data_IF_945058685705
#
_entry.id   IF_945058685705
#
_cell.length_a   1.000
_cell.length_b   1.000
_cell.length_c   1.000
_cell.angle_alpha   90.00
_cell.angle_beta   90.00
_cell.angle_gamma   90.00
#
_symmetry.space_group_name_H-M   'P 1'
#
loop_
_entity.id
_entity.type
_entity.pdbx_description
1 polymer ?
#
# COMPACT_ATOMS: atom_id res chain seq x y z
N UNK A 1 54.40 -13.51 35.03
CA UNK A 1 54.50 -12.52 34.11
C UNK A 1 52.95 -11.89 33.59
N UNK A 2 51.95 -11.19 34.44
CA UNK A 2 51.50 -9.96 34.43
C UNK A 2 51.00 -9.66 33.07
N UNK A 3 50.13 -9.09 32.93
CA UNK A 3 49.23 -8.28 32.16
C UNK A 3 47.63 -8.03 32.43
N UNK A 4 47.21 -6.73 33.18
CA UNK A 4 46.11 -6.87 33.50
C UNK A 4 45.14 -6.79 33.07
N UNK A 5 43.53 -6.52 33.32
CA UNK A 5 42.25 -6.56 32.62
C UNK A 5 41.43 -5.30 31.96
N UNK A 6 40.85 -5.61 30.86
CA UNK A 6 39.85 -4.73 31.04
C UNK A 6 38.92 -5.13 30.85
N UNK A 7 37.50 -4.85 31.38
CA UNK A 7 36.88 -3.64 31.81
C UNK A 7 35.96 -3.59 30.49
N UNK A 8 34.27 -3.33 30.66
CA UNK A 8 33.76 -3.12 29.92
C UNK A 8 32.57 -4.30 29.73
N UNK A 9 31.06 -4.80 30.52
CA UNK A 9 30.39 -4.48 30.67
C UNK A 9 29.58 -3.81 29.87
N UNK A 10 28.86 -4.53 28.96
CA UNK A 10 27.11 -4.22 29.03
C UNK A 10 26.65 -5.45 28.49
N UNK A 11 25.96 -5.88 29.71
CA UNK A 11 24.93 -6.62 30.07
C UNK A 11 23.89 -6.53 28.92
N UNK A 12 23.27 -6.93 28.02
CA UNK A 12 22.09 -6.92 27.30
C UNK A 12 20.92 -7.53 28.44
N UNK A 13 20.22 -6.69 29.29
CA UNK A 13 19.06 -7.17 29.62
C UNK A 13 17.82 -7.26 28.63
N UNK A 14 17.53 -8.09 28.03
CA UNK A 14 16.45 -8.41 27.37
C UNK A 14 15.61 -9.05 28.04
N UNK A 15 14.50 -7.65 28.30
CA UNK A 15 13.38 -8.00 28.94
C UNK A 15 12.18 -8.16 28.52
N UNK A 16 11.91 -10.04 28.62
CA UNK A 16 10.61 -10.68 28.01
C UNK A 16 10.32 -10.25 28.87
N UNK A 17 9.14 -9.51 28.89
CA UNK A 17 7.94 -9.01 28.84
C UNK A 17 7.24 -10.50 29.24
N UNK A 18 7.27 -11.79 29.74
CA UNK A 18 6.29 -12.44 30.31
C UNK A 18 5.12 -11.97 30.28
N UNK A 19 4.45 -12.28 29.07
CA UNK A 19 3.01 -12.25 29.44
C UNK A 19 2.48 -12.79 30.16
N UNK A 20 1.32 -12.77 30.92
CA UNK A 20 0.58 -13.26 32.36
C UNK A 20 -0.28 -14.59 31.07
N UNK A 21 -0.31 -16.05 31.74
CA UNK A 21 -1.20 -16.81 31.03
C UNK A 21 -2.60 -16.41 31.08
N UNK A 22 -3.32 -16.06 30.23
CA UNK A 22 -4.99 -15.84 29.42
C UNK A 22 -4.92 -16.55 30.88
N UNK A 23 -6.45 -15.98 31.62
CA UNK A 23 -7.35 -16.56 32.12
C UNK A 23 -8.11 -17.87 31.81
N UNK A 24 -8.42 -19.21 31.73
CA UNK A 24 -8.45 -19.89 30.83
C UNK A 24 -10.38 -19.88 31.06
N UNK A 25 -11.20 -19.57 30.69
CA UNK A 25 -12.57 -19.15 29.96
C UNK A 25 -12.62 -17.53 29.26
N UNK A 26 -12.54 -18.06 27.76
CA UNK A 26 -12.92 -17.39 26.83
C UNK A 26 -13.36 -17.80 25.70
N UNK A 27 -14.60 -17.65 25.55
CA UNK A 27 -15.43 -18.08 24.67
C UNK A 27 -14.80 -18.00 23.69
N UNK A 28 -14.61 -18.95 22.69
CA UNK A 28 -13.87 -18.35 21.38
C UNK A 28 -14.51 -17.84 20.28
N UNK A 29 -15.88 -17.46 20.50
CA UNK A 29 -16.53 -17.16 19.86
C UNK A 29 -17.21 -15.24 19.96
N UNK A 30 -16.01 -14.82 20.56
CA UNK A 30 -16.24 -13.53 20.84
C UNK A 30 -14.44 -13.07 20.54
N UNK A 31 -13.38 -13.38 19.93
CA UNK A 31 -12.41 -12.74 19.03
C UNK A 31 -13.28 -11.94 17.86
N UNK A 32 -13.75 -10.67 18.02
CA UNK A 32 -13.76 -9.93 16.93
C UNK A 32 -12.67 -10.32 15.79
N UNK A 33 -13.96 -10.97 14.90
CA UNK A 33 -13.00 -11.07 13.43
C UNK A 33 -12.02 -10.12 13.41
N UNK A 34 -10.60 -10.21 13.69
CA UNK A 34 -9.69 -9.05 13.15
C UNK A 34 -10.05 -8.64 11.52
N UNK A 35 -10.60 -7.40 10.99
CA UNK A 35 -10.72 -6.93 10.30
C UNK A 35 -9.44 -7.38 8.94
N UNK A 36 -10.03 -7.74 7.61
CA UNK A 36 -8.99 -8.33 6.66
C UNK A 36 -8.95 -7.78 5.62
N UNK A 37 -7.81 -6.06 5.83
CA UNK A 37 -7.34 -5.54 4.46
C UNK A 37 -7.06 -5.98 3.42
N UNK A 38 -7.05 -6.19 2.21
CA UNK A 38 -6.58 -5.88 0.74
C UNK A 38 -5.49 -5.13 0.81
N UNK A 39 -4.39 -5.12 1.13
CA UNK A 39 -3.44 -3.85 0.95
C UNK A 39 -3.14 -3.52 -0.77
N UNK A 40 -3.02 -4.22 -1.31
CA UNK A 40 -2.50 -3.41 -2.57
C UNK A 40 -3.59 -4.54 -3.97
N UNK A 41 -4.68 -3.83 -4.39
CA UNK A 41 -4.95 -4.13 -5.84
C UNK A 41 -4.52 -3.05 -6.73
N UNK A 42 -5.18 -2.93 -7.81
CA UNK A 42 -4.91 -2.08 -9.13
C UNK A 42 -6.55 -1.94 -9.23
N UNK A 43 -7.14 -1.05 -9.77
CA UNK A 43 -8.30 -0.85 -10.83
C UNK A 43 -8.33 0.39 -11.77
N UNK A 44 -8.73 0.26 -13.11
CA UNK A 44 -8.23 0.10 -14.53
C UNK A 44 -9.64 0.12 -15.34
N UNK A 45 -9.73 1.30 -16.37
CA UNK A 45 -10.61 0.93 -17.47
C UNK A 45 -9.52 0.92 -18.42
N UNK A 46 -9.64 -0.12 -19.18
CA UNK A 46 -8.43 -0.82 -19.94
C UNK A 46 -8.62 0.05 -21.40
N UNK A 47 -7.30 0.86 -21.58
CA UNK A 47 -6.63 1.28 -23.16
C UNK A 47 -5.16 0.91 -23.07
N UNK A 48 -5.14 0.28 -24.56
CA UNK A 48 -3.35 0.19 -24.67
C UNK A 48 -2.40 1.13 -24.76
N UNK A 49 -3.20 2.10 -25.03
CA UNK A 49 -2.34 3.11 -24.68
C UNK A 49 -1.91 4.04 -23.70
N UNK A 50 -3.11 3.48 -22.15
CA UNK A 50 -2.85 3.76 -21.28
C UNK A 50 -1.80 3.12 -20.55
N UNK A 51 -2.04 1.91 -20.60
CA UNK A 51 -1.24 0.57 -20.67
C UNK A 51 -0.64 -0.48 -20.82
N UNK A 52 0.73 0.83 -21.37
CA UNK A 52 1.62 0.52 -22.67
C UNK A 52 2.46 -0.70 -21.92
N UNK A 53 2.48 -1.01 -20.30
CA UNK A 53 3.27 -2.37 -19.23
C UNK A 53 2.12 -3.46 -19.90
N UNK A 54 1.12 -4.02 -20.34
CA UNK A 54 0.55 -4.95 -19.90
C UNK A 54 0.63 -5.06 -22.11
N UNK A 55 1.32 -6.27 -21.80
CA UNK A 55 1.82 -6.92 -23.39
C UNK A 55 0.29 -7.65 -24.00
N UNK A 56 0.99 -8.16 -25.35
CA UNK A 56 0.44 -8.76 -25.77
C UNK A 56 -0.16 -10.60 -25.70
N UNK A 57 0.95 -10.71 -24.42
CA UNK A 57 0.66 -11.72 -24.45
C UNK A 57 -0.44 -12.21 -22.96
N UNK A 58 -0.25 -10.96 -22.38
CA UNK A 58 -1.16 -10.38 -20.72
C UNK A 58 -2.39 -10.53 -21.29
N UNK A 59 -3.10 -11.30 -21.82
CA UNK A 59 -4.67 -10.90 -22.34
C UNK A 59 -5.89 -11.27 -21.56
N UNK A 60 -5.27 -11.67 -19.89
CA UNK A 60 -6.00 -11.91 -19.19
C UNK A 60 -6.54 -9.81 -18.62
N UNK A 61 -5.09 -9.36 -18.69
CA UNK A 61 -5.13 -7.52 -18.05
C UNK A 61 -5.84 -6.91 -19.42
N UNK A 62 -5.63 -7.13 -20.26
CA UNK A 62 -6.58 -6.78 -20.98
C UNK A 62 -8.03 -5.94 -21.14
N UNK A 63 -8.88 -5.64 -19.91
CA UNK A 63 -9.88 -5.34 -20.11
C UNK A 63 -10.06 -4.77 -18.56
N UNK A 64 -11.01 -3.84 -18.34
CA UNK A 64 -11.89 -3.00 -17.80
C UNK A 64 -11.45 -4.25 -16.09
N UNK A 65 -10.83 -3.27 -14.96
CA UNK A 65 -11.14 -4.03 -14.00
C UNK A 65 -11.95 -3.15 -12.61
N UNK A 66 -13.11 -3.28 -12.16
CA UNK A 66 -13.79 -1.84 -11.94
C UNK A 66 -14.08 -2.31 -10.52
N UNK A 67 -14.53 -1.70 -9.34
CA UNK A 67 -14.98 -1.54 -8.45
C UNK A 67 -16.55 -2.61 -8.27
N UNK A 68 -17.01 -2.94 -9.50
CA UNK A 68 -18.31 -3.79 -9.32
C UNK A 68 -17.88 -5.43 -9.75
N UNK A 69 -16.36 -5.36 -10.09
CA UNK A 69 -15.42 -6.48 -10.00
C UNK A 69 -15.19 -6.83 -8.73
N UNK A 70 -14.82 -6.21 -8.29
CA UNK A 70 -13.94 -6.34 -7.17
C UNK A 70 -15.31 -6.63 -5.98
N UNK A 71 -16.03 -5.88 -5.57
CA UNK A 71 -16.80 -6.36 -4.73
C UNK A 71 -16.89 -7.99 -4.63
N UNK A 72 -17.35 -8.44 -5.54
CA UNK A 72 -18.25 -10.06 -5.24
C UNK A 72 -16.43 -10.85 -5.06
N UNK A 73 -15.18 -10.24 -5.44
CA UNK A 73 -14.20 -11.07 -5.50
C UNK A 73 -13.60 -10.80 -3.73
N UNK A 74 -13.77 -9.71 -3.03
CA UNK A 74 -13.72 -9.44 -1.50
C UNK A 74 -14.75 -10.54 -1.04
N UNK A 75 -15.95 -10.26 -1.42
CA UNK A 75 -16.96 -11.42 -0.51
C UNK A 75 -16.50 -12.37 -0.29
N UNK A 76 -16.00 -13.22 -1.79
CA UNK A 76 -15.46 -14.31 -2.33
C UNK A 76 -14.02 -14.89 -1.33
N UNK A 77 -13.19 -13.90 -0.88
CA UNK A 77 -11.93 -13.78 -0.12
C UNK A 77 -12.08 -13.75 1.05
N UNK A 78 -13.57 -13.05 2.11
CA UNK A 78 -13.56 -12.23 3.14
C UNK A 78 -12.69 -11.38 3.81
N UNK A 79 -12.57 -10.55 2.57
CA UNK A 79 -12.20 -9.43 2.82
C UNK A 79 -12.84 -8.22 2.82
N UNK A 80 -12.64 -7.59 4.28
CA UNK A 80 -13.69 -6.40 4.49
C UNK A 80 -13.30 -4.72 3.87
N UNK A 81 -12.27 -4.83 3.79
CA UNK A 81 -12.01 -3.50 2.94
C UNK A 81 -10.55 -3.64 2.02
N UNK A 82 -10.36 -2.35 1.40
CA UNK A 82 -8.89 -2.60 0.56
C UNK A 82 -8.28 -1.14 0.44
N UNK A 83 -7.33 -1.07 -0.09
CA UNK A 83 -5.85 -0.30 0.06
C UNK A 83 -5.78 -0.50 -2.18
N UNK A 84 -6.39 0.69 -2.87
CA UNK A 84 -6.35 0.91 -4.08
C UNK A 84 -5.23 1.49 -4.58
N UNK A 85 -4.48 1.11 -5.52
CA UNK A 85 -2.63 1.54 -5.66
C UNK A 85 -2.60 2.08 -6.93
N UNK A 86 -1.75 2.59 -7.23
CA UNK A 86 -1.72 3.17 -8.81
C UNK A 86 -1.36 2.14 -9.73
N UNK A 87 -1.48 2.14 -10.83
CA UNK A 87 -0.78 1.28 -11.91
C UNK A 87 -0.67 2.37 -13.11
N UNK A 88 -0.63 3.50 -12.99
CA UNK A 88 0.20 4.61 -13.79
C UNK A 88 0.90 5.77 -13.10
N UNK A 89 1.86 5.93 -14.17
CA UNK A 89 2.68 7.17 -13.16
C UNK A 89 2.11 8.42 -13.15
N UNK A 90 0.88 8.58 -13.25
CA UNK A 90 0.03 10.51 -13.48
C UNK A 90 -0.40 10.49 -12.34
N UNK A 91 -0.99 12.03 -12.44
CA UNK A 91 -1.61 12.72 -11.48
C UNK A 91 -3.33 11.99 -11.81
N UNK A 92 -3.37 12.09 -12.86
CA UNK A 92 -4.78 11.76 -12.87
C UNK A 92 -5.05 10.61 -12.35
N UNK A 93 -4.47 9.46 -12.08
CA UNK A 93 -4.52 8.04 -11.60
C UNK A 93 -4.86 8.52 -10.47
N UNK A 94 -4.28 8.92 -9.66
CA UNK A 94 -4.39 9.45 -8.36
C UNK A 94 -5.92 9.92 -7.96
N UNK A 95 -6.29 10.64 -8.77
CA UNK A 95 -7.56 11.72 -8.44
C UNK A 95 -8.47 10.49 -9.02
N UNK A 96 -8.17 9.82 -10.14
CA UNK A 96 -9.42 8.99 -9.88
C UNK A 96 -9.66 7.79 -9.05
N UNK A 97 -8.58 7.06 -8.15
CA UNK A 97 -8.53 6.40 -7.77
C UNK A 97 -9.07 7.08 -6.11
N UNK A 98 -8.69 8.50 -5.67
CA UNK A 98 -9.44 8.95 -4.77
C UNK A 98 -10.97 9.39 -4.76
N UNK A 99 -11.27 9.43 -6.74
CA UNK A 99 -12.85 9.72 -6.68
C UNK A 99 -13.52 7.56 -6.63
N UNK A 100 -13.15 6.73 -6.66
CA UNK A 100 -13.83 6.01 -6.61
C UNK A 100 -13.48 5.77 -5.24
N UNK A 101 -12.56 5.73 -4.22
CA UNK A 101 -12.57 5.65 -2.88
C UNK A 101 -13.90 6.73 -2.10
N UNK A 102 -14.18 7.82 -2.39
CA UNK A 102 -15.03 8.55 -2.32
C UNK A 102 -16.59 7.97 -2.48
N UNK A 103 -16.52 7.15 -3.60
CA UNK A 103 -17.82 6.77 -4.15
C UNK A 103 -18.08 5.28 -3.60
N UNK A 104 -17.03 4.59 -3.05
CA UNK A 104 -16.72 3.25 -2.69
C UNK A 104 -16.50 2.96 -1.72
N UNK A 105 -17.00 2.95 0.05
CA UNK A 105 -16.91 2.94 1.25
C UNK A 105 -15.66 1.66 1.46
N UNK A 106 -15.63 0.64 1.22
CA UNK A 106 -14.99 -0.42 0.90
C UNK A 106 -13.07 -0.28 0.45
N UNK A 107 -13.09 0.76 -0.11
CA UNK A 107 -11.42 1.52 -0.75
C UNK A 107 -11.41 2.41 0.27
N UNK A 108 -10.84 1.49 1.28
CA UNK A 108 -10.08 2.67 2.92
C UNK A 108 -9.24 3.24 2.63
N UNK A 109 -8.58 3.44 1.42
CA UNK A 109 -7.11 4.07 1.48
C UNK A 109 -6.79 3.89 -0.17
N UNK A 110 -5.52 4.85 -0.59
CA UNK A 110 -5.23 4.94 -1.77
C UNK A 110 -3.87 4.94 -1.67
N UNK A 111 -3.19 4.99 -2.45
CA UNK A 111 -1.65 4.81 -2.73
C UNK A 111 -1.87 5.31 -4.22
N UNK A 112 -1.32 7.05 -4.59
CA UNK A 112 -1.00 7.49 -5.68
C UNK A 112 -0.19 7.25 -6.05
N UNK A 113 0.39 8.42 -7.09
CA UNK A 113 1.39 8.52 -8.18
C UNK A 113 1.73 10.52 -7.89
N UNK A 114 2.32 10.82 -7.69
CA UNK A 114 2.66 12.17 -7.83
C UNK A 114 4.38 12.59 -8.39
N UNK A 115 4.63 13.34 -8.89
CA UNK A 115 5.75 13.57 -9.54
C UNK A 115 7.09 13.53 -8.46
N UNK A 116 7.38 12.86 -7.82
CA UNK A 116 8.10 13.24 -6.68
C UNK A 116 9.53 13.81 -7.11
N UNK A 117 10.44 13.76 -8.29
CA UNK A 117 11.62 14.34 -8.38
C UNK A 117 11.45 15.26 -9.02
N UNK A 118 10.25 15.96 -9.39
CA UNK A 118 10.02 16.91 -10.18
C UNK A 118 9.88 18.42 -9.22
N UNK A 119 10.27 19.79 -9.82
CA UNK A 119 10.25 20.79 -9.27
C UNK A 119 8.78 21.69 -8.59
N UNK A 120 8.17 20.89 -9.31
CA UNK A 120 6.42 20.89 -8.63
C UNK A 120 5.48 20.13 -8.04
N UNK A 121 6.67 19.01 -7.37
CA UNK A 121 5.96 18.26 -6.24
C UNK A 121 5.47 19.24 -5.23
N UNK A 122 5.92 19.83 -4.75
CA UNK A 122 5.37 20.50 -3.65
C UNK A 122 4.19 21.06 -3.92
N UNK A 123 3.75 22.15 -4.86
CA UNK A 123 2.31 22.29 -5.37
C UNK A 123 1.52 21.16 -5.71
N UNK A 124 2.21 19.77 -6.13
CA UNK A 124 1.42 18.80 -6.25
C UNK A 124 0.64 18.19 -5.00
N UNK A 125 1.94 17.89 -4.29
CA UNK A 125 1.54 17.24 -2.77
C UNK A 125 0.46 18.50 -2.10
N UNK A 126 0.40 19.55 -1.95
CA UNK A 126 -0.28 20.31 -1.26
C UNK A 126 -1.84 20.30 -2.20
N UNK A 127 -1.96 20.14 -3.28
CA UNK A 127 -3.47 20.04 -3.80
C UNK A 127 -3.99 18.68 -3.02
N UNK A 128 -3.11 17.86 -2.85
CA UNK A 128 -3.38 16.66 -2.42
C UNK A 128 -3.12 16.26 -0.99
N UNK A 129 -2.88 17.24 -0.40
CA UNK A 129 -3.00 17.21 1.17
C UNK A 129 -4.64 17.07 2.44
N UNK A 130 -5.41 17.77 1.10
CA UNK A 130 -6.88 17.58 1.36
C UNK A 130 -7.53 16.41 1.27
N UNK A 131 -7.14 15.41 1.06
CA UNK A 131 -7.60 14.12 0.59
C UNK A 131 -7.14 13.10 1.65
N UNK A 132 -8.37 12.22 2.87
CA UNK A 132 -8.22 11.99 3.79
C UNK A 132 -7.94 10.53 3.20
N UNK A 133 -8.33 10.01 2.27
CA UNK A 133 -7.97 8.92 1.80
C UNK A 133 -6.49 8.12 1.53
N UNK A 134 -6.23 9.49 1.00
CA UNK A 134 -4.37 9.00 0.57
C UNK A 134 -3.75 9.16 1.29
N UNK A 135 -3.16 8.16 1.50
CA UNK A 135 -1.89 7.12 2.83
C UNK A 135 -0.70 7.30 2.18
N UNK A 136 -0.42 7.44 1.01
CA UNK A 136 0.98 6.72 0.31
C UNK A 136 1.33 7.64 -0.94
N UNK A 137 2.25 7.44 -1.26
CA UNK A 137 2.93 7.45 -2.58
C UNK A 137 3.13 6.51 -3.78
N UNK A 138 3.26 5.92 -4.45
CA UNK A 138 4.35 5.17 -5.43
C UNK A 138 4.89 5.54 -6.43
N UNK A 139 6.02 5.15 -6.87
CA UNK A 139 7.18 5.57 -7.91
C UNK A 139 7.56 4.37 -8.36
N UNK A 140 7.39 3.68 -9.66
CA UNK A 140 7.48 2.78 -10.52
C UNK A 140 9.38 2.90 -10.56
N UNK A 141 10.13 2.72 -9.97
CA UNK A 141 11.50 3.25 -9.96
C UNK A 141 12.07 1.91 -10.96
N UNK A 142 11.60 0.97 -11.28
CA UNK A 142 11.89 -0.10 -12.21
C UNK A 142 11.98 0.34 -13.43
N UNK A 143 10.91 0.91 -14.18
CA UNK A 143 10.42 1.70 -15.53
C UNK A 143 11.12 3.01 -15.10
N UNK A 144 11.93 3.45 -14.55
CA UNK A 144 13.06 4.88 -14.85
C UNK A 144 13.55 4.44 -15.78
N UNK A 145 14.05 5.29 -16.79
CA UNK A 145 15.56 4.79 -17.56
C UNK A 145 16.76 5.63 -16.99
N UNK A 146 16.81 6.39 -16.26
CA UNK A 146 18.13 6.68 -15.31
C UNK A 146 17.68 5.90 -14.01
N UNK A 147 19.02 4.98 -14.24
CA UNK A 147 19.42 3.64 -13.37
C UNK A 147 19.74 4.72 -11.86
N UNK A 148 20.20 5.93 -12.14
CA UNK A 148 20.61 6.88 -10.91
C UNK A 148 19.40 7.67 -10.22
N UNK A 149 18.06 7.43 -10.53
CA UNK A 149 16.79 8.27 -10.17
C UNK A 149 16.57 8.69 -8.98
N UNK A 150 16.80 7.43 -8.28
CA UNK A 150 16.54 7.75 -6.83
C UNK A 150 17.98 8.15 -5.55
N UNK A 151 19.08 8.85 -6.40
CA UNK A 151 19.98 9.14 -5.53
C UNK A 151 19.85 11.15 -6.27
N UNK A 152 18.76 10.81 -6.72
CA UNK A 152 18.57 12.61 -6.86
C UNK A 152 18.11 13.56 -5.77
#
# INVERSE_FOLDING_TARGET
>A
MAGRPHSGKYLDAMLVLRTPPLPFNLDYHSITMARRIDAHHHLWRYSPEEYGWIGNSMTALQRDYTAADLSPAMAAAKIDGTIAVQARQTIDETHSLLALAQSHPFIEAVVGWAPIASADFPSCLESLASRPALKGLRHVVQDEPDDDFILR
#
